data_IF_673215012508
#
_entry.id   IF_673215012508
#
_cell.length_a   1.000
_cell.length_b   1.000
_cell.length_c   1.000
_cell.angle_alpha   90.00
_cell.angle_beta   90.00
_cell.angle_gamma   90.00
#
_symmetry.space_group_name_H-M   'P 1'
#
loop_
_entity.id
_entity.type
_entity.pdbx_description
1 polymer ?
#
# COMPACT_ATOMS: atom_id res chain seq x y z
N UNK A 1 37.09 -2.43 59.29
CA UNK A 1 36.59 -2.69 58.16
C UNK A 1 35.43 -2.06 57.92
N UNK A 2 35.67 -0.80 56.79
CA UNK A 2 34.72 -0.02 56.97
C UNK A 2 33.82 -0.14 56.53
N UNK A 3 32.54 0.67 56.74
CA UNK A 3 31.07 0.80 56.34
C UNK A 3 31.29 1.49 55.28
N UNK A 4 32.18 2.29 54.79
CA UNK A 4 32.12 2.98 53.08
C UNK A 4 32.33 2.04 52.68
N UNK A 5 33.09 1.01 52.38
CA UNK A 5 33.61 0.04 51.62
C UNK A 5 32.28 -0.78 50.67
N UNK A 6 30.89 -0.72 51.85
CA UNK A 6 30.03 -1.66 51.92
C UNK A 6 28.90 -0.64 51.20
N UNK A 7 29.00 0.59 50.98
CA UNK A 7 28.66 1.72 50.21
C UNK A 7 28.54 1.59 49.22
N UNK A 8 30.32 1.75 48.96
CA UNK A 8 30.22 1.80 47.43
C UNK A 8 30.27 0.80 47.03
N UNK A 9 30.03 -0.39 47.14
CA UNK A 9 29.82 -1.76 46.78
C UNK A 9 28.35 -1.97 46.27
N UNK A 10 27.45 -1.86 46.83
CA UNK A 10 26.29 -1.60 47.21
C UNK A 10 25.82 -0.09 45.83
N UNK A 11 25.94 0.50 45.38
CA UNK A 11 25.50 1.64 44.37
C UNK A 11 26.68 1.37 43.56
N UNK A 12 27.34 0.95 43.36
CA UNK A 12 28.07 0.00 42.19
C UNK A 12 27.59 -1.06 41.28
N UNK A 13 26.59 -1.88 42.18
CA UNK A 13 25.76 -3.37 41.54
C UNK A 13 24.30 -2.46 41.39
N UNK A 14 23.93 -1.42 41.48
CA UNK A 14 23.14 -0.73 41.14
C UNK A 14 22.87 -0.10 39.76
N UNK A 15 23.60 -0.29 39.19
CA UNK A 15 24.22 0.69 37.92
C UNK A 15 24.24 -0.78 36.50
N UNK A 16 23.98 -1.00 37.09
CA UNK A 16 24.33 -2.57 35.79
C UNK A 16 23.09 -3.10 35.27
N UNK A 17 22.11 -2.55 35.70
CA UNK A 17 20.50 -2.74 35.63
C UNK A 17 19.42 -2.05 34.64
N UNK A 18 20.63 -1.47 33.71
CA UNK A 18 20.28 -0.44 32.62
C UNK A 18 20.46 -1.37 30.85
N UNK A 19 20.29 -2.50 31.70
CA UNK A 19 20.11 -3.46 30.41
C UNK A 19 18.95 -3.08 28.84
N UNK A 20 19.53 -2.92 28.37
CA UNK A 20 19.01 -2.45 27.01
C UNK A 20 17.24 -3.21 26.95
N UNK A 21 17.01 -2.31 27.04
CA UNK A 21 15.48 -2.48 26.20
C UNK A 21 15.52 -2.04 24.97
N UNK A 22 15.78 -3.66 23.83
CA UNK A 22 15.69 -3.60 22.80
C UNK A 22 14.32 -3.16 22.24
N UNK A 23 13.92 -2.03 22.25
CA UNK A 23 12.78 -1.84 21.18
C UNK A 23 12.77 -2.71 20.06
N UNK A 24 12.15 -3.67 20.13
CA UNK A 24 11.90 -4.40 18.85
C UNK A 24 10.73 -3.90 18.01
N UNK A 25 11.47 -2.97 17.16
CA UNK A 25 11.29 -1.99 16.05
C UNK A 25 10.64 -2.87 15.24
N UNK A 26 9.01 -3.60 15.17
CA UNK A 26 8.01 -4.50 14.46
C UNK A 26 8.83 -3.55 12.80
N UNK A 27 9.15 -4.41 11.79
CA UNK A 27 9.65 -4.02 10.88
C UNK A 27 8.46 -3.14 9.93
N UNK A 28 8.40 -1.48 9.81
CA UNK A 28 7.55 -0.86 9.11
C UNK A 28 7.67 -1.30 7.30
N UNK A 29 6.63 -1.81 6.75
CA UNK A 29 7.09 -2.11 5.27
C UNK A 29 7.29 -0.69 5.12
N UNK A 30 7.81 -0.61 3.06
CA UNK A 30 7.83 0.88 2.65
C UNK A 30 6.87 2.02 2.58
N UNK A 31 7.76 3.32 2.96
CA UNK A 31 6.83 3.92 2.79
C UNK A 31 6.99 4.85 1.39
N UNK A 32 5.76 5.92 1.10
CA UNK A 32 5.43 5.89 -0.13
C UNK A 32 5.30 7.72 0.44
N UNK A 33 5.56 8.63 -0.28
CA UNK A 33 5.51 9.74 -0.27
C UNK A 33 3.87 10.22 -0.75
N UNK A 34 2.93 10.36 0.10
CA UNK A 34 1.62 10.57 -0.36
C UNK A 34 0.92 13.04 -0.80
N UNK A 35 1.80 13.22 -0.07
CA UNK A 35 2.09 14.41 -0.39
C UNK A 35 4.12 15.17 -0.11
N UNK A 36 3.74 16.34 -0.04
CA UNK A 36 5.24 16.68 0.10
C UNK A 36 5.90 17.09 1.47
N UNK A 37 5.47 16.48 2.37
CA UNK A 37 5.52 16.32 4.00
C UNK A 37 5.03 15.31 4.48
N UNK A 38 4.33 14.37 4.02
CA UNK A 38 3.90 13.09 4.43
C UNK A 38 4.21 12.02 3.51
N UNK A 39 4.79 10.96 4.62
CA UNK A 39 4.92 9.72 4.29
C UNK A 39 4.13 8.82 4.61
N UNK A 40 3.72 7.84 4.17
CA UNK A 40 2.84 6.92 5.06
C UNK A 40 3.58 5.26 4.41
N UNK A 41 3.91 4.57 5.16
CA UNK A 41 3.89 3.06 5.43
C UNK A 41 2.50 2.34 4.31
N UNK A 42 3.12 1.19 3.96
CA UNK A 42 2.29 0.36 3.09
C UNK A 42 2.62 -0.65 3.90
N UNK A 43 0.89 -1.58 4.34
CA UNK A 43 1.13 -2.64 4.65
C UNK A 43 1.70 -3.54 3.94
N UNK A 44 2.01 -4.79 4.85
CA UNK A 44 3.19 -5.73 4.20
C UNK A 44 2.29 -6.99 2.84
N UNK A 45 2.71 -7.01 1.65
CA UNK A 45 1.96 -8.04 0.77
C UNK A 45 1.01 -8.93 1.35
N UNK A 46 1.78 -10.20 2.76
CA UNK A 46 1.06 -11.03 3.08
C UNK A 46 -0.15 -10.78 3.96
N UNK A 47 -0.64 -9.33 3.94
CA UNK A 47 -2.02 -8.75 4.49
C UNK A 47 -2.78 -8.88 3.83
N UNK A 48 -3.13 -8.73 2.78
CA UNK A 48 -4.26 -9.35 1.60
C UNK A 48 -4.80 -10.08 1.92
N UNK A 49 -4.41 -11.11 2.37
CA UNK A 49 -4.58 -12.38 3.07
C UNK A 49 -5.13 -13.32 2.36
N UNK A 50 -5.33 -12.57 0.94
CA UNK A 50 -5.24 -14.30 0.14
C UNK A 50 -4.31 -13.65 -1.57
N UNK A 51 -4.09 -14.84 -2.63
CA UNK A 51 -2.97 -14.65 -3.64
C UNK A 51 -3.93 -14.10 -4.48
N UNK A 52 -3.87 -13.14 -5.37
CA UNK A 52 -4.18 -11.89 -6.77
C UNK A 52 -3.15 -12.21 -8.11
N UNK A 53 -3.79 -12.68 -8.72
CA UNK A 53 -3.63 -12.40 -10.66
C UNK A 53 -4.64 -11.24 -11.50
N UNK A 54 -4.47 -10.57 -11.92
CA UNK A 54 -5.45 -10.08 -12.50
C UNK A 54 -4.46 -9.32 -13.90
N UNK A 55 -5.27 -9.25 -15.35
CA UNK A 55 -4.85 -8.88 -16.37
C UNK A 55 -5.91 -7.53 -16.19
N UNK A 56 -5.54 -6.14 -16.50
CA UNK A 56 -6.50 -5.21 -16.11
C UNK A 56 -6.29 -4.36 -17.40
N UNK A 57 -7.09 -3.02 -17.46
CA UNK A 57 -6.84 -1.83 -18.93
C UNK A 57 -7.26 -0.62 -17.46
N UNK A 58 -6.18 -0.41 -17.08
CA UNK A 58 -6.24 1.40 -16.49
C UNK A 58 -6.06 2.46 -17.23
N UNK A 59 -7.31 3.09 -17.05
CA UNK A 59 -7.84 4.93 -17.94
C UNK A 59 -7.26 5.49 -16.49
N UNK A 60 -6.25 6.65 -16.36
CA UNK A 60 -6.38 7.67 -15.63
C UNK A 60 -6.92 8.86 -16.41
N UNK A 61 -7.75 9.64 -16.04
CA UNK A 61 -8.04 10.62 -16.15
C UNK A 61 -7.86 11.83 -15.54
N UNK A 62 -7.30 13.46 -15.51
CA UNK A 62 -6.88 14.08 -14.83
C UNK A 62 -7.48 15.99 -15.67
N UNK A 63 -8.11 16.44 -15.39
CA UNK A 63 -8.39 18.06 -16.58
C UNK A 63 -8.94 16.70 -17.41
N UNK A 64 -8.71 16.88 -18.51
CA UNK A 64 -9.18 17.11 -19.86
C UNK A 64 -8.49 15.48 -20.52
N UNK A 65 -7.37 15.15 -20.13
CA UNK A 65 -6.82 14.45 -20.78
C UNK A 65 -7.06 12.63 -20.25
N UNK A 66 -6.70 11.31 -20.84
CA UNK A 66 -7.25 10.22 -20.48
C UNK A 66 -6.03 9.25 -21.00
N UNK A 67 -5.25 8.73 -20.55
CA UNK A 67 -4.06 7.86 -20.47
C UNK A 67 -5.07 6.40 -20.24
N UNK A 68 -4.07 5.66 -21.50
CA UNK A 68 -4.85 4.48 -20.87
C UNK A 68 -3.49 2.91 -21.07
N UNK A 69 -3.48 2.03 -20.27
CA UNK A 69 -2.52 1.62 -19.88
C UNK A 69 -3.18 -0.01 -19.49
N UNK A 70 -2.42 -0.84 -20.43
CA UNK A 70 -2.79 -2.36 -20.04
C UNK A 70 -2.07 -2.85 -18.86
N UNK A 71 -1.92 -3.36 -17.69
CA UNK A 71 -1.54 -3.73 -16.68
C UNK A 71 -1.82 -5.43 -16.01
N UNK A 72 -0.68 -5.66 -16.09
CA UNK A 72 -0.81 -7.49 -15.21
C UNK A 72 0.10 -6.63 -13.70
N UNK A 73 -1.10 -7.75 -12.83
CA UNK A 73 -0.52 -7.75 -11.19
C UNK A 73 -0.77 -8.99 -10.97
N UNK A 74 0.33 -9.01 -9.95
CA UNK A 74 0.54 -10.18 -9.12
C UNK A 74 0.49 -10.03 -7.65
N UNK A 75 -0.12 -10.56 -6.53
CA UNK A 75 0.16 -10.31 -5.08
C UNK A 75 0.11 -11.82 -4.79
N UNK A 76 1.20 -12.16 -4.23
CA UNK A 76 1.28 -13.45 -3.61
C UNK A 76 1.82 -12.67 -1.85
N UNK A 77 1.45 -13.73 -1.03
CA UNK A 77 2.05 -13.41 0.48
C UNK A 77 3.65 -12.51 0.37
N UNK A 78 4.69 -12.90 -0.12
CA UNK A 78 6.29 -12.36 -0.30
C UNK A 78 6.21 -11.07 -1.03
N UNK A 79 5.25 -11.20 -1.77
CA UNK A 79 5.85 -10.08 -2.98
C UNK A 79 4.17 -9.57 -3.89
N UNK A 80 4.60 -8.07 -4.34
CA UNK A 80 3.07 -7.47 -5.12
C UNK A 80 4.14 -7.38 -6.62
N UNK A 81 3.93 -7.73 -8.00
CA UNK A 81 4.55 -7.53 -8.95
C UNK A 81 3.28 -6.53 -10.04
N UNK A 82 3.72 -5.78 -10.75
CA UNK A 82 3.08 -4.91 -11.59
C UNK A 82 3.56 -4.73 -12.72
N UNK A 83 3.05 -4.88 -13.65
CA UNK A 83 4.18 -4.80 -14.89
C UNK A 83 2.92 -4.19 -15.68
N UNK A 84 3.17 -2.92 -16.57
CA UNK A 84 2.44 -1.64 -17.07
C UNK A 84 2.84 -1.76 -18.69
N UNK A 85 2.08 -2.30 -19.84
CA UNK A 85 2.42 -2.16 -21.64
C UNK A 85 2.25 -1.21 -22.15
N UNK A 86 2.93 -0.83 -23.18
CA UNK A 86 2.50 -0.19 -24.48
C UNK A 86 1.46 -0.74 -25.63
N UNK A 87 0.48 -0.07 -26.05
CA UNK A 87 -0.80 -0.65 -26.66
C UNK A 87 0.21 -1.61 -27.87
N UNK A 88 0.96 -1.84 -27.93
CA UNK A 88 2.22 -3.13 -29.04
C UNK A 88 2.93 -3.88 -28.07
N UNK A 89 2.38 -3.67 -26.64
CA UNK A 89 2.67 -4.99 -25.99
C UNK A 89 3.77 -4.62 -25.56
N UNK A 90 4.73 -3.72 -25.46
CA UNK A 90 6.10 -3.66 -24.97
C UNK A 90 5.92 -2.97 -23.26
N UNK A 91 7.01 -3.68 -22.36
CA UNK A 91 6.67 -2.68 -21.23
C UNK A 91 7.45 -1.98 -20.57
N UNK A 92 6.49 -1.31 -20.38
CA UNK A 92 7.21 0.21 -19.90
C UNK A 92 7.27 0.69 -18.53
N UNK A 93 6.52 -0.27 -17.84
CA UNK A 93 6.53 0.35 -16.65
C UNK A 93 6.95 -1.48 -16.15
N UNK A 94 7.41 -1.47 -14.79
CA UNK A 94 7.42 -2.73 -13.56
C UNK A 94 7.43 -2.23 -12.11
N UNK A 95 6.85 -2.26 -11.59
CA UNK A 95 7.05 -2.65 -10.10
C UNK A 95 7.08 -3.75 -9.57
N UNK A 96 7.80 -3.68 -8.13
CA UNK A 96 8.13 -5.26 -7.10
C UNK A 96 8.13 -4.61 -5.97
N UNK A 97 7.12 -5.00 -5.22
CA UNK A 97 6.85 -4.95 -3.79
C UNK A 97 7.84 -6.11 -3.21
N UNK A 98 9.17 -5.97 -2.43
CA UNK A 98 9.15 -7.07 -1.30
C UNK A 98 9.76 -7.18 -0.49
N UNK A 99 10.10 -7.97 0.52
CA UNK A 99 10.82 -7.47 1.89
C UNK A 99 11.25 -5.87 2.09
N UNK A 100 9.97 -5.23 1.78
CA UNK A 100 9.96 -4.02 2.74
C UNK A 100 10.74 -3.21 1.83
N UNK A 101 11.09 -3.41 0.55
CA UNK A 101 11.78 -2.23 -0.48
C UNK A 101 10.80 -2.56 -1.95
N UNK A 102 10.89 -1.42 -2.18
CA UNK A 102 10.00 -0.95 -3.46
C UNK A 102 11.27 -1.16 -5.07
N UNK A 103 11.02 -1.76 -5.62
CA UNK A 103 12.07 -1.26 -6.77
C UNK A 103 11.15 -1.57 -8.20
N UNK A 104 11.78 -0.28 -8.82
CA UNK A 104 11.11 0.23 -10.05
C UNK A 104 11.75 0.45 -11.40
N UNK A 105 11.28 0.06 -12.50
CA UNK A 105 12.05 0.10 -13.62
C UNK A 105 10.86 1.16 -14.69
N UNK A 106 11.28 2.27 -15.18
CA UNK A 106 10.56 2.72 -16.13
C UNK A 106 11.21 2.71 -17.43
N UNK A 107 10.59 2.68 -18.52
CA UNK A 107 11.26 2.68 -20.09
C UNK A 107 11.76 4.16 -20.32
N UNK A 108 13.24 4.05 -20.29
CA UNK A 108 13.86 5.73 -20.94
C UNK A 108 12.92 6.29 -21.80
N UNK A 109 13.05 7.84 -21.21
CA UNK A 109 11.95 8.68 -21.76
C UNK A 109 10.71 8.69 -21.41
N UNK A 110 10.09 7.77 -21.03
CA UNK A 110 8.62 7.37 -20.16
C UNK A 110 8.31 8.23 -19.20
N UNK A 111 9.57 8.38 -18.30
CA UNK A 111 9.13 8.56 -16.74
C UNK A 111 8.73 9.95 -16.14
N UNK A 112 8.44 11.29 -17.04
CA UNK A 112 7.42 12.10 -16.86
C UNK A 112 6.37 12.04 -17.66
N UNK A 113 6.04 10.92 -18.41
CA UNK A 113 4.51 11.04 -18.70
C UNK A 113 4.02 9.82 -17.70
N UNK A 114 4.52 8.77 -17.26
CA UNK A 114 4.29 7.91 -16.25
C UNK A 114 3.51 8.86 -14.68
N UNK A 115 2.76 8.09 -14.41
CA UNK A 115 2.63 8.71 -12.85
C UNK A 115 3.62 7.99 -12.08
N UNK A 116 4.28 8.49 -10.95
CA UNK A 116 5.32 7.65 -10.11
C UNK A 116 4.65 6.21 -9.21
N UNK A 117 5.98 5.55 -9.69
CA UNK A 117 5.32 4.02 -9.55
C UNK A 117 4.81 3.55 -8.24
N UNK A 118 5.07 4.53 -7.00
CA UNK A 118 4.92 4.11 -5.60
C UNK A 118 4.14 4.89 -5.63
N UNK A 119 3.44 5.84 -6.47
CA UNK A 119 1.96 6.15 -5.78
C UNK A 119 1.08 5.54 -6.50
N UNK A 120 1.10 4.54 -7.99
CA UNK A 120 0.50 3.73 -8.45
C UNK A 120 0.55 2.15 -7.38
N UNK A 121 1.46 2.12 -6.64
CA UNK A 121 1.12 0.79 -5.65
C UNK A 121 0.75 1.16 -4.54
N UNK A 122 0.46 2.54 -3.98
CA UNK A 122 -0.23 2.63 -3.02
C UNK A 122 -1.84 2.99 -3.54
N UNK A 123 -2.14 3.71 -4.81
CA UNK A 123 -3.75 3.38 -5.08
C UNK A 123 -4.06 1.92 -5.28
N UNK A 124 -2.91 0.74 -5.60
CA UNK A 124 -3.47 -0.47 -6.18
C UNK A 124 -3.48 -0.64 -4.58
N UNK A 125 -2.81 -1.00 -3.80
CA UNK A 125 -2.79 -1.75 -2.31
C UNK A 125 -4.14 -1.27 -1.41
N UNK A 126 -4.07 0.44 -1.81
CA UNK A 126 -5.58 1.04 -0.91
C UNK A 126 -6.80 0.25 -1.82
N UNK A 127 -7.05 -0.04 -3.24
CA UNK A 127 -7.71 -0.42 -3.71
C UNK A 127 -8.05 -2.35 -3.06
N UNK A 128 -7.27 -2.89 -2.85
CA UNK A 128 -7.19 -4.04 -3.12
C UNK A 128 -7.11 -4.61 -1.13
N UNK A 129 -6.18 -4.09 -0.51
CA UNK A 129 -6.05 -4.57 1.28
C UNK A 129 -7.17 -4.29 1.87
N UNK A 130 -7.83 -4.98 2.98
CA UNK A 130 -8.63 -5.19 3.80
C UNK A 130 -8.25 -3.85 4.90
N UNK A 131 -9.04 -3.20 5.14
CA UNK A 131 -9.17 -2.07 6.27
C UNK A 131 -8.42 -2.28 7.36
N UNK A 132 -8.28 -3.15 7.71
CA UNK A 132 -7.25 -3.91 9.26
C UNK A 132 -6.00 -3.31 8.74
N UNK A 133 -5.50 -3.78 7.60
CA UNK A 133 -3.94 -3.75 6.94
C UNK A 133 -3.63 -2.07 7.02
N UNK A 134 -4.80 -1.24 6.75
CA UNK A 134 -4.74 0.41 6.74
C UNK A 134 -4.59 1.11 7.93
N UNK A 135 -5.48 0.27 8.64
CA UNK A 135 -6.01 0.68 10.08
C UNK A 135 -5.00 1.84 11.00
N UNK A 136 -3.31 1.27 10.91
CA UNK A 136 -2.52 1.78 11.80
C UNK A 136 -1.81 2.74 11.16
N UNK A 137 -1.32 2.42 9.63
CA UNK A 137 -0.73 3.46 8.64
C UNK A 137 -1.63 4.60 8.90
N UNK A 138 -2.80 4.74 8.45
CA UNK A 138 -3.70 5.71 8.20
C UNK A 138 -3.87 6.74 9.78
N UNK A 139 -3.69 5.86 10.66
CA UNK A 139 -3.96 6.45 11.75
C UNK A 139 -2.42 7.29 12.81
N UNK A 140 -1.45 6.65 12.04
CA UNK A 140 -0.49 7.65 12.36
C UNK A 140 -0.13 9.25 11.59
N UNK A 141 -0.64 9.36 10.30
CA UNK A 141 -0.82 10.49 10.05
C UNK A 141 -2.70 11.46 10.34
N UNK A 142 -3.04 10.49 11.66
CA UNK A 142 -4.52 11.34 11.13
C UNK A 142 -5.83 11.01 10.44
N UNK A 143 -5.47 10.33 9.57
CA UNK A 143 -6.12 9.35 8.61
C UNK A 143 -7.04 7.82 8.81
N UNK A 144 -8.32 8.34 8.35
CA UNK A 144 -8.73 6.70 8.43
C UNK A 144 -9.55 6.37 7.19
N UNK A 145 -10.01 4.95 7.55
CA UNK A 145 -10.55 4.42 6.54
C UNK A 145 -11.98 4.15 6.65
N UNK A 146 -13.29 4.23 5.62
CA UNK A 146 -14.75 3.53 5.99
C UNK A 146 -14.37 2.77 4.87
N UNK A 147 -15.07 1.40 5.12
CA UNK A 147 -15.00 0.11 3.88
C UNK A 147 -16.63 0.13 4.41
N UNK A 148 -17.23 -0.33 2.73
CA UNK A 148 -18.83 -0.75 2.71
C UNK A 148 -18.42 -2.22 1.66
N UNK A 149 -19.24 -2.61 1.25
CA UNK A 149 -20.08 -3.65 0.50
C UNK A 149 -19.45 -3.11 -0.64
N UNK A 150 -19.63 -1.64 -1.46
CA UNK A 150 -19.44 -1.49 -2.88
C UNK A 150 -18.67 0.04 -2.88
N UNK A 151 -18.00 0.34 -2.06
CA UNK A 151 -17.25 1.69 -1.90
C UNK A 151 -16.11 1.84 -0.54
N UNK A 152 -15.22 2.24 -0.95
CA UNK A 152 -14.51 2.53 0.00
C UNK A 152 -13.80 4.03 0.01
N UNK A 153 -13.66 5.09 1.35
CA UNK A 153 -13.84 6.22 1.71
C UNK A 153 -12.27 6.74 2.54
N UNK A 154 -11.44 7.22 2.04
CA UNK A 154 -10.43 7.98 3.24
C UNK A 154 -10.89 9.01 3.61
N UNK A 155 -10.56 9.58 4.48
CA UNK A 155 -10.90 10.86 5.43
C UNK A 155 -9.68 11.13 6.11
N UNK A 156 -9.25 12.77 5.77
CA UNK A 156 -8.22 13.36 6.77
C UNK A 156 -8.56 13.27 7.65
N UNK A 157 -7.82 14.35 8.55
CA UNK A 157 -8.21 14.56 10.03
C UNK A 157 -8.64 15.84 10.21
N UNK A 158 -9.26 16.44 9.59
CA UNK A 158 -10.37 17.65 9.22
C UNK A 158 -11.99 16.65 8.65
N UNK A 159 -11.69 15.00 8.81
CA UNK A 159 -13.26 14.31 8.22
C UNK A 159 -13.44 14.93 6.95
N UNK A 160 -12.61 15.30 6.16
CA UNK A 160 -13.00 15.39 4.82
C UNK A 160 -12.53 14.24 4.10
N UNK A 161 -13.51 13.87 2.82
CA UNK A 161 -13.07 12.44 2.15
C UNK A 161 -12.15 13.55 1.31
N UNK A 162 -10.91 12.42 0.76
CA UNK A 162 -10.00 12.86 0.16
C UNK A 162 -9.64 11.73 -1.17
N UNK A 163 -10.02 10.39 -0.56
CA UNK A 163 -10.02 9.40 -1.61
C UNK A 163 -11.43 8.71 -1.77
N UNK A 164 -12.04 8.08 -2.55
CA UNK A 164 -13.19 7.30 -3.04
C UNK A 164 -13.20 6.32 -3.81
N UNK A 165 -13.48 5.21 -3.59
CA UNK A 165 -13.26 3.82 -4.23
C UNK A 165 -14.23 3.62 -4.43
N UNK A 166 -14.98 3.20 -6.07
CA UNK A 166 -16.62 2.40 -6.30
C UNK A 166 -15.91 1.61 -6.83
N UNK A 167 -16.77 -0.27 -5.98
CA UNK A 167 -16.64 -1.41 -6.81
C UNK A 167 -17.43 -1.23 -6.87
N UNK A 168 -17.89 -1.96 -8.67
CA UNK A 168 -18.64 -2.73 -9.53
C UNK A 168 -18.74 -4.17 -9.67
N UNK A 169 -18.47 -4.84 -8.70
CA UNK A 169 -18.46 -6.23 -9.06
C UNK A 169 -19.89 -6.92 -8.96
N UNK A 170 -19.86 -8.08 -9.99
CA UNK A 170 -21.73 -8.64 -9.98
C UNK A 170 -22.00 -9.21 -8.36
N UNK A 171 -23.28 -9.23 -8.30
CA UNK A 171 -23.42 -9.55 -6.73
C UNK A 171 -22.61 -11.52 -7.09
N UNK A 172 -22.57 -11.49 -5.42
CA UNK A 172 -21.88 -12.44 -4.84
C UNK A 172 -20.62 -12.75 -5.37
N UNK A 173 -19.97 -12.00 -5.78
CA UNK A 173 -18.41 -12.17 -6.41
C UNK A 173 -17.46 -11.11 -5.36
N UNK A 174 -16.24 -11.42 -5.52
CA UNK A 174 -15.33 -10.53 -5.05
C UNK A 174 -15.40 -8.89 -5.15
N UNK A 175 -15.42 -8.15 -4.65
CA UNK A 175 -15.59 -6.62 -5.03
C UNK A 175 -14.67 -5.98 -5.75
N UNK A 176 -13.21 -6.97 -5.88
CA UNK A 176 -12.57 -6.61 -6.71
C UNK A 176 -12.24 -7.32 -8.17
N UNK A 177 -12.71 -8.09 -8.42
CA UNK A 177 -12.82 -8.85 -9.72
C UNK A 177 -14.00 -8.02 -10.71
N UNK A 178 -14.91 -6.90 -10.31
CA UNK A 178 -15.34 -5.95 -11.21
C UNK A 178 -14.46 -5.25 -11.81
N UNK A 179 -15.39 -3.78 -12.35
CA UNK A 179 -14.89 -2.91 -12.46
C UNK A 179 -14.58 -1.59 -11.44
N UNK A 180 -13.25 -0.78 -11.07
CA UNK A 180 -12.99 -0.40 -9.89
C UNK A 180 -13.20 1.50 -10.37
N UNK A 181 -13.84 2.65 -9.73
CA UNK A 181 -13.35 3.88 -10.49
C UNK A 181 -12.68 4.20 -8.56
N UNK A 182 -11.49 4.47 -8.88
CA UNK A 182 -10.75 5.51 -7.86
C UNK A 182 -10.93 6.79 -8.29
N UNK A 183 -11.04 7.62 -7.46
CA UNK A 183 -11.24 9.28 -7.55
C UNK A 183 -9.79 9.91 -6.53
N UNK A 184 -9.23 10.63 -6.77
CA UNK A 184 -8.21 11.43 -5.53
C UNK A 184 -9.04 12.68 -5.87
N UNK A 185 -9.89 13.21 -4.72
CA UNK A 185 -10.96 14.07 -4.76
C UNK A 185 -10.07 15.16 -4.49
N UNK A 186 -8.72 15.16 -3.77
CA UNK A 186 -8.25 16.74 -3.77
C UNK A 186 -7.36 17.15 -4.33
N UNK A 187 -6.51 15.81 -5.28
CA UNK A 187 -5.39 15.68 -6.38
C UNK A 187 -6.60 15.86 -8.01
N UNK A 188 -7.72 15.79 -8.11
CA UNK A 188 -8.68 15.99 -8.83
C UNK A 188 -8.65 14.88 -10.33
N UNK A 189 -8.09 13.73 -9.37
CA UNK A 189 -7.83 12.85 -11.12
C UNK A 189 -8.66 11.71 -10.44
N UNK A 190 -9.37 11.16 -11.78
CA UNK A 190 -9.54 9.87 -11.74
C UNK A 190 -9.08 8.82 -12.40
N UNK A 191 -9.03 7.40 -11.70
CA UNK A 191 -8.48 6.15 -11.95
C UNK A 191 -9.70 5.01 -11.87
N UNK A 192 -10.20 4.52 -13.66
CA UNK A 192 -11.04 3.83 -13.86
C UNK A 192 -10.28 2.13 -14.04
N UNK A 193 -10.34 1.21 -13.31
CA UNK A 193 -9.58 0.17 -13.26
C UNK A 193 -10.38 -1.35 -14.50
N UNK A 194 -10.78 -1.78 -15.19
CA UNK A 194 -11.67 -2.78 -15.79
C UNK A 194 -10.49 -3.70 -15.97
N UNK A 195 -11.84 -4.96 -15.11
CA UNK A 195 -10.62 -6.08 -14.90
C UNK A 195 -11.13 -7.09 -16.16
N UNK A 196 -9.99 -7.10 -16.87
CA UNK A 196 -10.23 -8.52 -18.37
C UNK A 196 -10.40 -9.48 -17.64
N UNK A 197 -9.30 -10.15 -16.58
CA UNK A 197 -9.39 -11.31 -16.00
C UNK A 197 -9.01 -11.35 -14.75
N UNK A 198 -9.28 -12.14 -13.66
CA UNK A 198 -8.66 -12.35 -12.41
C UNK A 198 -8.75 -13.62 -11.66
N UNK A 199 -8.09 -13.90 -11.16
CA UNK A 199 -7.47 -15.28 -10.51
C UNK A 199 -7.92 -14.61 -8.23
N UNK A 200 -8.32 -15.26 -7.84
CA UNK A 200 -8.23 -15.09 -5.97
C UNK A 200 -7.84 -16.55 -5.91
N UNK A 201 -7.37 -17.15 -4.93
CA UNK A 201 -6.64 -17.99 -4.45
C UNK A 201 -6.77 -17.54 -2.77
N UNK A 202 -7.62 -17.89 -2.15
CA UNK A 202 -7.20 -18.15 -0.65
C UNK A 202 -5.93 -18.44 -0.07
N UNK A 203 -4.94 -17.68 0.57
CA UNK A 203 -3.72 -18.32 1.16
C UNK A 203 -4.09 -19.38 2.24
N UNK A 204 -3.29 -20.77 2.68
CA UNK A 204 -3.69 -21.96 3.56
C UNK A 204 -3.22 -20.85 4.68
N UNK A 205 -4.68 -20.86 5.66
CA UNK A 205 -4.81 -20.44 7.15
C UNK A 205 -3.39 -20.91 7.65
N UNK A 206 -2.54 -20.30 8.08
CA UNK A 206 -1.00 -20.91 8.83
C UNK A 206 -1.93 -21.05 10.47
N UNK A 207 -2.30 -22.30 10.42
CA UNK A 207 -2.94 -23.33 11.68
C UNK A 207 -1.74 -23.13 12.68
#
# INVERSE_FOLDING_TARGET
>A
MNKTIKIALAVGLGLLLNACSMVYQQPTGASVAIDKDTELALPLPAELGYSFTASQLISATWQDDTQQLPVQVEVTPDKVVLAGFSSWGTRILSLQYQNQAIETQVLSGLGATLPQPEQVLFNLMLTLWPVEAWAQPLQSIGWHLVDTDNSRTVFDDNQQAIIRIEYQADPGTHKTTGNIVFKHLTQGYTITIQTLNSTIVDNPSKS
#
